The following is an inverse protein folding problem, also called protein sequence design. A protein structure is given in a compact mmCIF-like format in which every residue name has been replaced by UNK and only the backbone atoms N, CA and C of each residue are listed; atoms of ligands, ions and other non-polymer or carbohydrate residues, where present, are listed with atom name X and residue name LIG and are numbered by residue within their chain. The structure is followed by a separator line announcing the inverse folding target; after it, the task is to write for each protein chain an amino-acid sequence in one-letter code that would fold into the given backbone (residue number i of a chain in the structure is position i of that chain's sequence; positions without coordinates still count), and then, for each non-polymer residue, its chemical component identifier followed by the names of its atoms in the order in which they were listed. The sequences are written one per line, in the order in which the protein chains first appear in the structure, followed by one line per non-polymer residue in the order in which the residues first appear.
data_IF_483585776431
#
_entry.id   IF_483585776431
#
_cell.length_a   1.000
_cell.length_b   1.000
_cell.length_c   1.000
_cell.angle_alpha   90.00
_cell.angle_beta   90.00
_cell.angle_gamma   90.00
#
_symmetry.space_group_name_H-M   'P 1'
#
loop_
_entity.id
_entity.type
_entity.pdbx_description
1 polymer ?
#
# COMPACT_ATOMS: atom_id res chain seq x y z
N UNK A 1 3.67 -25.61 26.47
CA UNK A 1 3.52 -24.14 25.77
C UNK A 1 1.80 -24.01 26.96
N UNK A 2 1.71 -22.92 27.49
CA UNK A 2 0.69 -22.36 27.61
C UNK A 2 0.08 -21.53 26.60
N UNK A 3 -1.43 -21.66 25.94
CA UNK A 3 -2.01 -20.82 25.20
C UNK A 3 -1.83 -19.64 25.90
N UNK A 4 -2.21 -19.15 27.36
CA UNK A 4 -2.16 -17.73 27.48
C UNK A 4 -0.76 -17.19 27.35
N UNK A 5 0.36 -17.74 27.66
CA UNK A 5 2.04 -17.45 27.39
C UNK A 5 1.68 -16.75 25.78
N UNK A 6 1.34 -17.61 25.03
CA UNK A 6 1.41 -17.47 23.38
C UNK A 6 0.63 -16.03 22.98
N UNK A 7 -0.80 -15.85 23.60
CA UNK A 7 -1.90 -14.78 22.80
C UNK A 7 -1.01 -13.53 24.01
N UNK A 8 -0.40 -13.54 24.95
CA UNK A 8 0.12 -12.60 25.68
C UNK A 8 1.11 -12.22 24.46
N UNK A 9 1.96 -12.33 24.04
CA UNK A 9 3.34 -12.25 22.94
C UNK A 9 2.59 -11.93 22.06
N UNK A 10 1.54 -12.42 21.29
CA UNK A 10 1.15 -11.84 19.62
C UNK A 10 1.34 -10.40 19.65
N UNK A 11 1.02 -9.35 20.02
CA UNK A 11 0.93 -8.28 19.99
C UNK A 11 2.73 -7.85 19.40
N UNK A 12 3.01 -8.33 20.27
CA UNK A 12 5.00 -8.12 20.33
C UNK A 12 5.55 -9.09 18.97
N UNK A 13 5.26 -9.76 18.43
CA UNK A 13 5.50 -10.62 17.94
C UNK A 13 5.80 -10.19 16.44
N UNK A 14 7.02 -10.85 15.81
CA UNK A 14 7.30 -10.20 14.23
C UNK A 14 6.26 -11.41 13.33
N UNK A 15 5.82 -10.73 12.33
CA UNK A 15 5.28 -11.39 11.01
C UNK A 15 5.58 -12.59 10.95
N UNK A 16 6.73 -13.02 10.71
CA UNK A 16 7.55 -14.60 10.63
C UNK A 16 7.08 -15.40 11.73
N UNK A 17 7.12 -14.94 13.00
CA UNK A 17 7.20 -15.65 14.22
C UNK A 17 5.52 -15.25 14.28
N UNK A 18 4.64 -15.02 13.82
CA UNK A 18 3.14 -14.92 13.50
C UNK A 18 2.46 -16.17 12.66
N UNK A 19 3.50 -16.35 11.66
CA UNK A 19 3.13 -17.19 10.49
C UNK A 19 3.49 -18.68 10.92
N UNK A 20 4.48 -18.63 11.74
CA UNK A 20 5.05 -19.62 12.87
C UNK A 20 3.74 -20.39 13.53
N UNK A 21 3.35 -19.72 14.17
CA UNK A 21 2.29 -19.73 15.56
C UNK A 21 1.00 -20.20 14.66
N UNK A 22 0.28 -19.36 13.58
CA UNK A 22 -0.58 -19.83 12.38
C UNK A 22 -0.27 -20.71 12.36
N UNK A 23 0.60 -21.74 11.30
CA UNK A 23 0.61 -22.65 10.91
C UNK A 23 0.59 -23.76 12.23
N UNK A 24 1.09 -23.52 13.37
CA UNK A 24 0.77 -24.41 13.99
C UNK A 24 -0.74 -24.83 15.07
N UNK A 25 -0.93 -23.75 14.75
CA UNK A 25 -2.53 -23.73 15.02
C UNK A 25 -3.30 -24.53 14.00
N UNK A 26 -3.13 -24.08 12.60
CA UNK A 26 -3.98 -25.01 11.69
C UNK A 26 -3.65 -26.16 11.69
N UNK A 27 -2.25 -26.83 11.91
CA UNK A 27 -2.27 -28.16 12.45
C UNK A 27 -2.57 -28.85 13.43
N UNK A 28 -2.87 -28.27 14.66
CA UNK A 28 -3.68 -28.28 15.65
C UNK A 28 -5.24 -28.43 15.21
N UNK A 29 -6.02 -27.98 14.58
CA UNK A 29 -7.27 -28.04 14.17
C UNK A 29 -7.27 -28.94 13.46
N UNK A 30 -6.13 -29.87 12.40
CA UNK A 30 -6.61 -30.99 11.79
C UNK A 30 -6.18 -32.30 12.39
N UNK A 31 -5.28 -31.70 13.30
CA UNK A 31 -4.48 -33.00 13.70
C UNK A 31 -4.34 -33.60 15.33
N UNK A 32 -5.13 -31.92 16.43
CA UNK A 32 -4.84 -31.95 17.38
C UNK A 32 -5.99 -32.63 18.15
N UNK A 33 -5.92 -32.99 19.80
CA UNK A 33 -7.29 -32.97 20.66
C UNK A 33 -8.27 -31.81 20.44
N UNK A 34 -9.51 -32.44 21.38
CA UNK A 34 -10.16 -31.87 20.98
C UNK A 34 -9.39 -30.50 21.59
N UNK A 35 -9.13 -30.35 22.95
CA UNK A 35 -8.64 -29.65 23.99
C UNK A 35 -7.59 -28.37 23.26
N UNK A 36 -6.63 -29.18 22.26
CA UNK A 36 -5.75 -28.36 21.10
C UNK A 36 -6.44 -28.08 19.82
N UNK A 37 -7.62 -28.28 19.65
CA UNK A 37 -7.90 -27.78 18.03
C UNK A 37 -9.30 -26.45 19.10
N UNK A 38 -9.79 -26.51 20.38
CA UNK A 38 -10.18 -25.05 20.91
C UNK A 38 -9.32 -24.33 21.14
N UNK A 39 -7.91 -24.47 21.80
CA UNK A 39 -7.17 -23.61 22.14
C UNK A 39 -6.47 -23.04 20.68
N UNK A 40 -6.27 -23.63 19.05
CA UNK A 40 -5.99 -23.36 17.99
C UNK A 40 -7.02 -22.13 17.31
N UNK A 41 -8.50 -22.30 17.55
CA UNK A 41 -9.21 -21.36 17.08
C UNK A 41 -9.08 -20.08 17.60
N UNK A 42 -9.41 -20.04 19.09
CA UNK A 42 -8.43 -18.81 20.15
C UNK A 42 -7.07 -18.17 19.16
N UNK A 43 -6.11 -18.82 19.49
CA UNK A 43 -4.68 -18.21 18.89
C UNK A 43 -5.07 -17.52 17.17
N UNK A 44 -5.72 -18.49 16.43
CA UNK A 44 -5.86 -17.84 15.33
C UNK A 44 -7.10 -16.33 15.32
N UNK A 45 -7.98 -16.47 16.11
CA UNK A 45 -8.72 -15.67 16.42
C UNK A 45 -7.79 -14.03 17.14
N UNK A 46 -7.15 -14.00 17.80
CA UNK A 46 -6.17 -13.50 18.27
C UNK A 46 -5.05 -13.07 16.90
N UNK A 47 -4.38 -14.16 16.66
CA UNK A 47 -3.78 -13.70 15.25
C UNK A 47 -4.57 -12.51 14.48
N UNK A 48 -5.70 -12.71 14.13
CA UNK A 48 -6.37 -11.99 13.46
C UNK A 48 -7.02 -10.48 14.17
N UNK A 49 -6.89 -10.21 14.69
CA UNK A 49 -7.54 -9.30 15.95
C UNK A 49 -6.30 -8.87 16.01
N UNK A 50 -5.21 -9.53 16.22
CA UNK A 50 -3.88 -8.51 16.51
C UNK A 50 -3.20 -7.67 14.76
N UNK A 51 -3.95 -8.52 13.67
CA UNK A 51 -2.91 -7.60 12.37
C UNK A 51 -4.30 -6.56 11.89
N UNK A 52 -5.50 -6.88 12.23
CA UNK A 52 -6.56 -5.45 12.49
C UNK A 52 -6.67 -4.52 13.58
N UNK A 53 -6.25 -4.82 14.39
CA UNK A 53 -5.51 -3.75 15.49
C UNK A 53 -4.39 -3.02 15.25
N UNK A 54 -3.23 -3.72 14.25
CA UNK A 54 -2.08 -2.83 13.72
C UNK A 54 -2.51 -1.87 12.32
N UNK A 55 -3.46 -2.46 11.53
CA UNK A 55 -4.22 -1.69 10.84
C UNK A 55 -5.05 -0.47 11.13
N UNK A 56 -5.76 -0.60 12.29
CA UNK A 56 -6.84 0.73 12.59
C UNK A 56 -5.61 1.65 13.28
N UNK A 57 -4.77 1.03 14.16
CA UNK A 57 -3.72 2.31 14.42
C UNK A 57 -3.01 2.90 13.41
N UNK A 58 -2.36 2.06 12.38
CA UNK A 58 -2.16 2.67 11.20
C UNK A 58 -2.85 3.73 10.80
N UNK A 59 -4.13 3.21 10.22
CA UNK A 59 -5.15 4.05 10.27
C UNK A 59 -5.99 5.63 11.16
N UNK A 60 -5.15 5.21 12.02
CA UNK A 60 -5.55 6.55 12.46
C UNK A 60 -4.62 7.47 13.24
N UNK A 61 -3.67 6.99 12.94
CA UNK A 61 -1.91 7.16 12.09
C UNK A 61 -2.38 8.50 11.18
N UNK A 62 -2.77 8.00 9.96
CA UNK A 62 -2.67 8.78 8.66
C UNK A 62 -3.84 9.27 8.24
N UNK A 63 -4.63 8.86 9.10
CA UNK A 63 -5.72 10.19 8.71
C UNK A 63 -6.28 11.68 9.16
N UNK A 64 -5.25 11.79 9.82
CA UNK A 64 -4.58 13.33 10.88
C UNK A 64 -3.64 13.60 9.45
N UNK A 65 -2.80 13.12 8.91
CA UNK A 65 -1.63 13.56 7.71
C UNK A 65 -2.27 14.32 6.69
N UNK A 66 -1.76 14.97 6.19
CA UNK A 66 -2.03 15.71 4.88
C UNK A 66 -1.82 14.99 3.59
N UNK A 67 -2.04 14.71 2.58
CA UNK A 67 -1.91 13.80 1.38
C UNK A 67 -0.45 13.60 0.84
N UNK A 68 0.03 14.53 0.66
CA UNK A 68 1.69 14.45 0.73
C UNK A 68 2.77 14.35 1.67
N UNK A 69 1.84 14.46 3.04
CA UNK A 69 3.07 13.65 4.06
C UNK A 69 2.33 12.46 4.30
N UNK A 70 1.82 11.92 3.89
CA UNK A 70 1.60 10.52 3.58
C UNK A 70 2.06 9.47 2.48
N UNK A 71 2.49 10.61 1.20
CA UNK A 71 2.62 10.38 0.07
C UNK A 71 4.33 9.54 0.72
N UNK A 72 5.15 10.99 1.49
CA UNK A 72 6.42 11.03 1.43
C UNK A 72 6.53 9.48 2.92
N UNK A 73 6.00 9.58 3.74
CA UNK A 73 5.52 8.38 4.59
C UNK A 73 5.40 7.06 3.85
N UNK A 74 4.83 6.78 2.89
CA UNK A 74 4.47 5.32 2.38
C UNK A 74 5.81 5.12 1.31
N UNK A 75 6.34 6.22 0.47
CA UNK A 75 7.83 6.03 0.26
C UNK A 75 8.74 6.70 0.42
N UNK A 76 9.02 6.84 2.06
CA UNK A 76 10.12 6.42 3.16
C UNK A 76 9.79 4.63 3.65
N UNK A 77 9.13 4.85 3.96
CA UNK A 77 8.50 2.85 5.17
C UNK A 77 8.98 1.93 3.98
N UNK A 78 8.45 2.38 2.34
CA UNK A 78 8.73 1.45 1.29
C UNK A 78 9.17 2.31 -0.03
N UNK A 79 10.72 2.47 -0.03
CA UNK A 79 11.60 2.81 -0.97
C UNK A 79 11.25 2.83 -2.44
N UNK A 80 11.03 3.44 -3.27
CA UNK A 80 10.73 3.25 -4.70
C UNK A 80 12.33 2.35 -5.36
N UNK A 81 11.42 1.43 -6.00
CA UNK A 81 12.46 0.68 -7.12
C UNK A 81 12.66 1.44 -8.19
N UNK A 82 13.72 0.96 -9.14
CA UNK A 82 13.95 1.63 -9.93
C UNK A 82 13.01 2.05 -11.31
N UNK A 83 12.28 0.48 -11.52
CA UNK A 83 11.11 0.89 -12.28
C UNK A 83 9.93 1.93 -11.67
N UNK A 84 9.20 2.32 -10.89
CA UNK A 84 8.70 3.36 -10.23
C UNK A 84 9.58 4.75 -9.78
N UNK A 85 11.00 4.60 -9.98
CA UNK A 85 11.49 6.15 -10.09
C UNK A 85 10.67 6.39 -10.97
N UNK A 86 11.00 5.79 -12.88
CA UNK A 86 11.10 5.86 -14.06
C UNK A 86 9.65 6.45 -14.25
N UNK A 87 9.01 5.95 -13.76
CA UNK A 87 7.09 5.85 -13.62
C UNK A 87 6.69 7.60 -13.15
N UNK A 88 7.32 7.62 -12.38
CA UNK A 88 7.18 9.41 -11.55
C UNK A 88 8.15 10.00 -11.94
N UNK A 89 9.21 10.32 -12.52
CA UNK A 89 10.15 11.06 -13.26
C UNK A 89 9.38 11.33 -14.57
N UNK A 90 8.44 10.06 -15.14
CA UNK A 90 8.10 10.40 -16.79
C UNK A 90 6.91 11.28 -16.64
N UNK A 91 6.02 10.94 -15.50
CA UNK A 91 4.92 11.67 -15.20
C UNK A 91 5.61 13.31 -14.88
N UNK A 92 6.25 13.30 -13.84
CA UNK A 92 6.84 14.51 -13.60
C UNK A 92 7.73 15.45 -14.69
N UNK A 93 7.87 15.06 -16.27
CA UNK A 93 8.75 15.49 -17.00
C UNK A 93 7.65 16.24 -17.88
N UNK A 94 6.37 14.96 -18.17
CA UNK A 94 5.18 14.84 -19.02
C UNK A 94 4.29 15.29 -18.60
N UNK A 95 4.12 16.12 -17.60
CA UNK A 95 2.41 16.27 -17.08
C UNK A 95 1.42 16.52 -18.42
N UNK A 96 0.04 15.99 -18.38
CA UNK A 96 -1.24 15.83 -19.29
C UNK A 96 -0.70 15.01 -20.64
N UNK A 97 -0.14 13.91 -20.18
CA UNK A 97 0.34 12.97 -21.12
C UNK A 97 -0.28 11.92 -21.32
N UNK A 98 -0.66 10.92 -21.58
CA UNK A 98 -1.74 9.89 -22.18
C UNK A 98 -0.53 8.59 -21.84
N UNK A 99 -1.11 7.69 -21.22
CA UNK A 99 -0.57 6.51 -20.89
C UNK A 99 0.72 5.75 -22.37
N UNK A 100 0.03 6.15 -22.81
CA UNK A 100 0.95 5.71 -24.18
C UNK A 100 2.04 6.91 -24.23
N UNK A 101 2.40 8.14 -23.97
CA UNK A 101 3.11 8.79 -23.87
C UNK A 101 4.32 8.28 -23.01
N UNK A 102 3.64 7.87 -21.77
CA UNK A 102 4.39 7.88 -20.59
C UNK A 102 5.24 6.64 -20.48
N UNK A 103 4.65 5.77 -21.10
CA UNK A 103 5.11 4.25 -21.39
C UNK A 103 5.79 4.69 -22.45
N UNK A 104 6.12 5.22 -23.45
CA UNK A 104 6.35 5.52 -24.18
C UNK A 104 8.46 6.41 -23.35
N UNK A 105 8.07 7.03 -22.74
CA UNK A 105 9.10 7.80 -21.61
C UNK A 105 10.09 7.45 -21.29
N UNK A 106 9.03 6.34 -20.49
CA UNK A 106 9.93 5.50 -20.01
C UNK A 106 10.93 3.75 -20.51
N UNK A 107 11.29 4.48 -21.89
CA UNK A 107 11.30 3.43 -22.65
C UNK A 107 10.44 2.15 -23.12
N UNK A 108 9.07 1.80 -23.08
CA UNK A 108 8.41 0.89 -23.34
C UNK A 108 7.32 0.40 -24.70
N UNK A 109 7.33 -0.14 -25.28
CA UNK A 109 7.16 -0.82 -26.34
C UNK A 109 5.00 -0.87 -26.02
N UNK A 110 4.57 -1.27 -24.96
CA UNK A 110 3.44 -1.34 -24.83
C UNK A 110 2.50 -0.22 -24.06
N UNK A 111 1.59 0.25 -24.05
CA UNK A 111 0.91 1.12 -22.82
C UNK A 111 0.51 0.62 -21.86
N UNK A 112 1.26 0.17 -21.10
CA UNK A 112 1.71 -0.57 -19.52
C UNK A 112 2.05 0.51 -18.33
N UNK A 113 1.77 1.77 -18.60
CA UNK A 113 2.21 2.96 -17.48
C UNK A 113 1.46 2.78 -16.49
N UNK A 114 0.03 3.17 -16.78
CA UNK A 114 -0.55 3.09 -15.82
C UNK A 114 -0.70 1.68 -14.68
N UNK A 115 -1.01 0.69 -15.70
CA UNK A 115 -0.90 -0.82 -14.75
C UNK A 115 0.39 -0.92 -13.85
N UNK A 116 1.48 -0.26 -14.20
CA UNK A 116 2.07 -0.19 -12.89
C UNK A 116 2.45 1.31 -12.02
N UNK A 117 2.07 2.06 -13.00
CA UNK A 117 1.81 3.23 -11.27
C UNK A 117 0.47 2.77 -10.42
N UNK A 118 -0.48 2.04 -11.12
CA UNK A 118 -1.74 1.38 -10.06
C UNK A 118 -0.93 0.23 -9.23
N UNK A 119 -0.11 -0.59 -9.44
CA UNK A 119 0.80 -1.58 -8.75
C UNK A 119 1.62 -0.88 -8.00
N UNK A 120 2.41 0.25 -8.00
CA UNK A 120 2.99 0.94 -7.18
C UNK A 120 2.37 1.50 -6.27
N UNK A 121 0.65 1.67 -6.66
CA UNK A 121 0.32 2.54 -5.42
C UNK A 121 -0.26 1.16 -4.66
N UNK A 122 -0.99 -0.09 -4.91
CA UNK A 122 -1.49 -0.78 -4.73
C UNK A 122 -0.67 -1.46 -3.56
N UNK A 123 0.71 -1.65 -3.77
CA UNK A 123 1.72 -2.27 -3.10
C UNK A 123 1.86 -1.53 -1.62
N UNK A 124 1.62 -0.15 -1.75
CA UNK A 124 1.85 1.02 -0.44
C UNK A 124 0.11 1.13 0.01
N UNK A 125 -0.91 0.70 -0.58
CA UNK A 125 -1.74 0.94 0.12
C UNK A 125 -2.26 0.95 1.41
N UNK A 126 -1.72 0.11 2.06
CA UNK A 126 -1.85 0.59 3.52
C UNK A 126 -1.06 1.51 4.19
N UNK A 127 -0.28 2.47 3.45
CA UNK A 127 -0.21 4.24 3.82
C UNK A 127 -0.44 4.80 3.19
N UNK A 128 -1.18 4.70 1.65
CA UNK A 128 -1.68 6.02 1.52
C UNK A 128 -3.46 5.87 1.32
N UNK A 129 -3.85 5.10 2.70
CA UNK A 129 -5.17 5.57 2.57
C UNK A 129 -5.68 6.31 3.84
N UNK A 130 -6.40 7.19 3.90
CA UNK A 130 -7.88 6.84 2.95
C UNK A 130 -7.75 7.45 1.72
N UNK A 131 -7.76 7.01 0.35
CA UNK A 131 -7.86 7.34 -0.62
C UNK A 131 -8.73 8.34 -0.63
N UNK A 132 -9.08 9.63 -1.78
CA UNK A 132 -9.70 10.22 -2.18
C UNK A 132 -11.27 9.68 -2.97
N UNK A 133 -12.13 9.92 -2.60
CA UNK A 133 -13.13 9.25 -3.40
C UNK A 133 -13.05 9.72 -4.87
N UNK A 134 -13.57 8.51 -5.81
CA UNK A 134 -13.87 8.77 -7.19
C UNK A 134 -14.01 9.98 -7.66
N UNK A 135 -14.35 10.53 -8.76
CA UNK A 135 -14.84 11.60 -9.16
C UNK A 135 -16.24 11.07 -10.36
N UNK A 136 -16.02 9.76 -10.72
CA UNK A 136 -16.70 9.28 -11.45
C UNK A 136 -17.80 7.72 -11.07
N UNK A 137 -17.21 7.32 -9.97
CA UNK A 137 -17.45 5.98 -9.57
C UNK A 137 -18.46 6.20 -8.25
N UNK A 138 -19.51 6.59 -7.79
CA UNK A 138 -19.70 6.57 -6.75
C UNK A 138 -19.24 5.58 -5.64
N UNK A 139 -19.17 5.98 -4.73
CA UNK A 139 -18.27 5.06 -3.34
C UNK A 139 -17.56 4.07 -3.72
N UNK A 140 -16.72 4.18 -4.75
CA UNK A 140 -15.11 4.13 -4.83
C UNK A 140 -14.08 4.65 -4.69
N UNK A 141 -13.44 4.23 -4.12
CA UNK A 141 -12.15 5.02 -3.72
C UNK A 141 -10.78 4.80 -5.39
N UNK A 142 -10.38 5.68 -5.41
CA UNK A 142 -9.68 6.17 -6.84
C UNK A 142 -8.19 6.23 -5.98
N UNK A 143 -7.42 5.14 -5.29
CA UNK A 143 -5.92 4.92 -4.90
C UNK A 143 -4.81 5.59 -5.55
N UNK A 144 -4.98 5.70 -7.07
CA UNK A 144 -3.84 6.39 -7.67
C UNK A 144 -4.55 7.61 -8.17
N UNK A 145 -5.47 8.50 -7.42
CA UNK A 145 -6.17 9.45 -7.41
C UNK A 145 -5.62 10.67 -6.20
N UNK A 146 -5.14 9.85 -4.67
CA UNK A 146 -4.17 10.61 -4.32
C UNK A 146 -2.71 11.05 -4.92
N UNK A 147 -2.16 10.55 -6.27
CA UNK A 147 -1.02 10.83 -6.34
C UNK A 147 -1.05 11.78 -7.54
N UNK A 148 -1.72 11.33 -8.45
CA UNK A 148 -2.39 11.60 -9.67
C UNK A 148 -3.62 11.88 -10.20
N UNK A 149 -4.15 13.29 -11.04
CA UNK A 149 -5.36 13.41 -11.46
C UNK A 149 -5.11 12.83 -12.79
N UNK A 150 -6.31 12.20 -13.00
CA UNK A 150 -6.96 11.68 -14.27
C UNK A 150 -7.85 12.65 -14.95
N UNK A 151 -7.67 13.09 -16.16
CA UNK A 151 -8.22 13.96 -17.44
C UNK A 151 -9.09 12.70 -18.42
N UNK A 152 -9.94 12.13 -17.84
CA UNK A 152 -10.80 11.67 -18.52
C UNK A 152 -11.30 11.77 -20.05
N UNK A 153 -11.38 12.85 -20.39
CA UNK A 153 -11.81 13.35 -21.38
C UNK A 153 -10.96 13.10 -22.50
N UNK A 154 -9.37 13.32 -21.95
CA UNK A 154 -8.63 13.38 -23.18
C UNK A 154 -7.61 12.29 -22.60
N UNK A 155 -8.09 11.40 -21.75
CA UNK A 155 -7.22 10.20 -21.18
C UNK A 155 -5.67 10.37 -20.89
N UNK A 156 -5.56 12.00 -20.26
CA UNK A 156 -4.02 12.51 -20.00
C UNK A 156 -3.76 12.55 -18.18
N UNK A 157 -2.73 12.38 -17.85
CA UNK A 157 -2.13 12.33 -16.14
C UNK A 157 -1.23 13.10 -16.25
N UNK A 158 -1.70 13.77 -14.64
CA UNK A 158 -1.35 14.97 -14.12
C UNK A 158 -0.80 14.73 -12.22
N UNK A 159 0.39 14.56 -12.33
CA UNK A 159 0.85 14.75 -11.03
C UNK A 159 -0.06 15.90 -9.82
N UNK A 160 -0.15 15.53 -8.61
CA UNK A 160 -1.22 16.49 -8.10
C UNK A 160 0.18 17.72 -7.39
N UNK A 161 0.06 18.52 -7.53
CA UNK A 161 0.92 19.64 -7.11
C UNK A 161 1.31 20.03 -6.01
N UNK A 162 0.75 19.10 -4.77
CA UNK A 162 1.46 18.80 -3.45
C UNK A 162 2.35 17.69 -3.45
N UNK A 163 1.78 16.01 -4.43
CA UNK A 163 2.68 15.22 -4.48
C UNK A 163 3.78 15.52 -5.51
N UNK A 164 3.78 16.14 -6.16
CA UNK A 164 4.89 16.74 -7.13
C UNK A 164 6.09 16.99 -6.06
N UNK A 165 5.70 18.37 -5.44
CA UNK A 165 6.44 19.11 -4.46
C UNK A 165 6.89 17.95 -3.44
N UNK A 166 6.27 16.93 -2.93
CA UNK A 166 7.14 15.88 -2.17
C UNK A 166 7.83 15.18 -3.00
N UNK A 167 7.76 14.46 -4.07
CA UNK A 167 8.78 13.37 -4.65
C UNK A 167 9.71 14.65 -4.95
N UNK A 168 9.87 15.92 -5.25
CA UNK A 168 10.74 16.48 -5.53
C UNK A 168 11.90 16.34 -4.31
N UNK A 169 11.49 16.97 -3.25
CA UNK A 169 11.61 17.06 -2.08
C UNK A 169 12.36 15.57 -1.96
N UNK A 170 12.00 14.55 -2.26
CA UNK A 170 12.44 13.56 -1.93
C UNK A 170 13.61 13.03 -3.21
N UNK A 171 14.14 14.24 -4.17
CA UNK A 171 15.14 14.41 -5.35
C UNK A 171 14.67 13.68 -6.83
N UNK A 172 13.13 13.33 -6.64
CA UNK A 172 12.64 12.73 -8.20
C UNK A 172 12.58 14.24 -9.21
N UNK A 173 12.33 13.89 -10.33
CA UNK A 173 12.45 14.87 -11.54
C UNK A 173 13.13 16.31 -11.36
N UNK A 174 14.53 15.81 -10.75
CA UNK A 174 15.50 16.73 -10.87
C UNK A 174 16.59 16.45 -12.05
N UNK A 175 16.12 16.70 -13.05
CA UNK A 175 17.24 16.76 -14.63
C UNK A 175 18.43 17.51 -14.14
N UNK A 176 19.29 17.25 -13.52
CA UNK A 176 20.61 18.23 -13.99
C UNK A 176 20.58 18.27 -15.52
#
# INVERSE_FOLDING_TARGET
MSIQGTLDRIPSMTQESRDKVRANAERWINEGTDAQRADAIIVLKALDDAVTAEHQALYDELKGMAAAERVATAFTRQPLTDTEVKIIEALLANPGSTSRALSAACGWKAQTWHMHFGTMCKSREIYLWPAPPSSTRQDEQMMTGILADLDESNNTWTMKPDIEKAFRAMGLGGKT
#
